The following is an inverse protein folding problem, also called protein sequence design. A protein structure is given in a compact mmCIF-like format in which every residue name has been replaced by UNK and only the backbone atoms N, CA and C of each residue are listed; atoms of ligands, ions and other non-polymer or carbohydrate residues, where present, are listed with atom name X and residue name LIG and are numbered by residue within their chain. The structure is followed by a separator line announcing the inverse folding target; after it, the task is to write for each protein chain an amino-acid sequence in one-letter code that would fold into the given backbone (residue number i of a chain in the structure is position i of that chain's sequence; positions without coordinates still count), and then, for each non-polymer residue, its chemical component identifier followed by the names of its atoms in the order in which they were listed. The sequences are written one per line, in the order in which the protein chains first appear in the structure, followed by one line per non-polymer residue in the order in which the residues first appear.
data_IF_404415590110
#
_entry.id   IF_404415590110
#
_cell.length_a   1.000
_cell.length_b   1.000
_cell.length_c   1.000
_cell.angle_alpha   90.00
_cell.angle_beta   90.00
_cell.angle_gamma   90.00
#
_symmetry.space_group_name_H-M   'P 1'
#
loop_
_entity.id
_entity.type
_entity.pdbx_description
1 polymer ?
#
# COMPACT_ATOMS: atom_id res chain seq x y z
N UNK A 1 12.87 59.82 -6.23
CA UNK A 1 11.67 59.54 -5.27
C UNK A 1 11.28 58.12 -5.12
N UNK A 2 10.93 56.76 -4.74
CA UNK A 2 10.53 55.75 -5.01
C UNK A 2 8.75 55.76 -4.74
N UNK A 3 7.98 55.94 -5.22
CA UNK A 3 6.33 55.64 -5.63
C UNK A 3 6.14 54.45 -4.61
N UNK A 4 5.77 54.64 -3.27
CA UNK A 4 5.08 53.70 -2.44
C UNK A 4 3.93 53.28 -3.19
N UNK A 5 3.89 51.78 -2.83
CA UNK A 5 2.76 51.01 -3.31
C UNK A 5 1.59 51.51 -2.85
N UNK A 6 0.47 51.75 -3.50
CA UNK A 6 -0.95 52.04 -3.06
C UNK A 6 -1.59 51.76 -1.70
N UNK A 7 -1.89 51.87 -0.60
CA UNK A 7 -3.19 51.19 0.06
C UNK A 7 -4.18 50.53 -0.76
N UNK A 8 -4.84 50.67 -1.55
CA UNK A 8 -6.23 49.88 -2.30
C UNK A 8 -5.12 48.98 -3.53
N UNK A 9 -4.08 49.29 -4.24
CA UNK A 9 -3.33 47.73 -4.67
C UNK A 9 -3.29 46.96 -4.11
N UNK A 10 -2.83 46.98 -2.95
CA UNK A 10 -2.96 46.30 -1.94
C UNK A 10 -3.94 45.20 -1.14
N UNK A 11 -5.01 45.92 -1.20
CA UNK A 11 -6.24 45.15 -0.63
C UNK A 11 -7.07 44.96 -1.85
N UNK A 12 -6.39 45.52 -3.46
CA UNK A 12 -6.88 44.49 -4.56
C UNK A 12 -6.46 43.07 -4.40
N UNK A 13 -4.79 43.15 -4.02
CA UNK A 13 -4.26 41.92 -4.63
C UNK A 13 -4.52 40.73 -3.54
N UNK A 14 -4.97 41.12 -1.76
CA UNK A 14 -5.20 40.33 -1.04
C UNK A 14 -6.87 39.86 -1.49
N UNK A 15 -7.29 40.70 -2.47
CA UNK A 15 -8.50 40.33 -2.13
C UNK A 15 -8.86 38.70 -3.05
N UNK A 16 -7.98 39.25 -4.43
CA UNK A 16 -7.46 38.59 -5.42
C UNK A 16 -7.01 37.15 -5.29
N UNK A 17 -6.40 37.00 -4.06
CA UNK A 17 -5.85 35.99 -3.62
C UNK A 17 -6.57 34.84 -2.88
N UNK A 18 -7.20 35.80 -2.02
CA UNK A 18 -8.55 34.98 -1.54
C UNK A 18 -9.28 34.47 -2.28
N UNK A 19 -9.33 35.21 -2.90
CA UNK A 19 -10.67 34.26 -4.10
C UNK A 19 -10.01 33.05 -5.31
N UNK A 20 -8.80 33.36 -5.17
CA UNK A 20 -7.85 31.79 -5.89
C UNK A 20 -7.39 30.82 -5.03
N UNK A 21 -7.45 31.46 -3.69
CA UNK A 21 -7.00 30.40 -2.68
C UNK A 21 -8.60 29.60 -2.15
N UNK A 22 -9.77 30.07 -2.09
CA UNK A 22 -11.06 29.46 -1.86
C UNK A 22 -10.93 28.58 -3.06
N UNK A 23 -11.04 28.75 -4.37
CA UNK A 23 -11.10 27.98 -5.06
C UNK A 23 -10.18 26.84 -5.60
N UNK A 24 -9.10 27.07 -5.16
CA UNK A 24 -8.30 26.08 -5.16
C UNK A 24 -7.98 24.91 -3.93
N UNK A 25 -8.02 25.43 -2.50
CA UNK A 25 -8.23 24.85 -1.85
C UNK A 25 -8.73 23.53 -1.95
N UNK A 26 -10.37 23.33 -2.15
CA UNK A 26 -11.26 22.08 -2.08
C UNK A 26 -10.85 20.98 -3.38
N UNK A 27 -10.07 21.53 -4.07
CA UNK A 27 -9.36 21.11 -5.43
C UNK A 27 -8.05 20.19 -5.08
N UNK A 28 -7.39 20.86 -4.12
CA UNK A 28 -6.07 20.27 -3.80
C UNK A 28 -5.94 18.92 -2.70
N UNK A 29 -6.91 18.96 -2.28
CA UNK A 29 -7.37 17.87 -1.42
C UNK A 29 -7.94 16.07 -2.00
N UNK A 30 -8.55 16.77 -3.10
CA UNK A 30 -8.86 15.57 -4.14
C UNK A 30 -7.99 15.12 -4.57
N UNK A 31 -6.93 16.03 -5.51
CA UNK A 31 -5.64 15.54 -5.73
C UNK A 31 -4.88 14.42 -5.08
N UNK A 32 -4.46 15.20 -3.73
CA UNK A 32 -3.82 14.51 -3.33
C UNK A 32 -4.42 12.84 -2.73
N UNK A 33 -5.81 12.56 -2.51
CA UNK A 33 -6.46 11.24 -2.10
C UNK A 33 -6.30 10.39 -3.43
N UNK A 34 -6.82 10.87 -4.65
CA UNK A 34 -6.15 10.07 -5.80
C UNK A 34 -4.54 9.97 -5.86
N UNK A 35 -3.95 10.86 -6.23
CA UNK A 35 -2.60 10.13 -6.10
C UNK A 35 -1.92 9.14 -5.02
N UNK A 36 -2.86 8.84 -3.82
CA UNK A 36 -2.25 8.00 -2.64
C UNK A 36 -2.80 6.58 -3.24
N UNK A 37 -4.33 6.74 -3.73
CA UNK A 37 -5.18 5.71 -4.33
C UNK A 37 -4.25 5.30 -5.71
N UNK A 38 -4.03 6.09 -6.28
CA UNK A 38 -3.02 5.61 -7.85
C UNK A 38 -1.31 5.20 -7.00
N UNK A 39 -1.17 5.60 -6.04
CA UNK A 39 0.11 4.81 -5.34
C UNK A 39 -0.06 3.37 -4.94
N UNK A 40 -0.92 3.04 -3.89
CA UNK A 40 -1.47 1.72 -3.56
C UNK A 40 -1.47 1.01 -5.02
N UNK A 41 -2.16 1.22 -5.75
CA UNK A 41 -2.75 0.41 -6.86
C UNK A 41 -1.28 0.33 -7.87
N UNK A 42 -0.14 0.94 -7.71
CA UNK A 42 0.99 0.90 -8.60
C UNK A 42 1.84 -0.19 -7.85
N UNK A 43 1.73 -0.37 -6.15
CA UNK A 43 2.32 -1.19 -5.20
C UNK A 43 1.53 -2.16 -5.16
N UNK A 44 0.65 -2.70 -5.37
CA UNK A 44 0.05 -3.95 -5.49
C UNK A 44 0.20 -4.42 -7.03
N UNK A 45 0.16 -3.52 -8.15
CA UNK A 45 0.44 -4.32 -9.27
C UNK A 45 2.29 -4.74 -9.44
N UNK A 46 2.95 -3.88 -8.67
CA UNK A 46 4.47 -4.32 -8.68
C UNK A 46 4.67 -6.16 -7.79
N UNK A 47 3.78 -6.19 -6.43
CA UNK A 47 3.72 -7.14 -5.80
C UNK A 47 2.56 -8.21 -6.47
N UNK A 48 2.17 -7.81 -7.41
CA UNK A 48 1.37 -9.01 -7.79
C UNK A 48 2.22 -9.50 -9.20
N UNK A 49 3.35 -8.61 -10.09
CA UNK A 49 4.00 -8.90 -11.42
C UNK A 49 5.88 -9.52 -10.62
N UNK A 50 6.42 -8.57 -9.81
CA UNK A 50 7.79 -8.69 -9.26
C UNK A 50 7.50 -9.93 -8.11
N UNK A 51 6.68 -9.91 -7.43
CA UNK A 51 7.04 -11.12 -6.06
C UNK A 51 6.54 -12.22 -5.99
N UNK A 52 5.01 -12.01 -6.55
CA UNK A 52 4.33 -13.41 -6.38
C UNK A 52 5.02 -14.81 -7.83
N UNK A 53 5.19 -14.16 -8.66
CA UNK A 53 5.58 -15.03 -9.63
C UNK A 53 7.12 -15.70 -8.55
N UNK A 54 8.08 -15.56 -8.58
CA UNK A 54 9.21 -15.36 -8.06
C UNK A 54 8.80 -16.27 -6.20
N UNK A 55 7.55 -16.28 -5.88
CA UNK A 55 6.87 -16.49 -4.35
C UNK A 55 6.82 -18.13 -4.95
N UNK A 56 5.51 -18.29 -5.70
CA UNK A 56 4.54 -18.94 -6.44
C UNK A 56 5.92 -20.40 -6.48
N UNK A 57 6.85 -20.01 -7.75
CA UNK A 57 7.67 -20.87 -8.27
C UNK A 57 8.29 -21.47 -6.95
N UNK A 58 9.24 -20.62 -6.26
CA UNK A 58 9.85 -21.19 -5.17
C UNK A 58 8.84 -22.07 -3.86
N UNK A 59 7.73 -21.66 -3.60
CA UNK A 59 6.94 -22.16 -2.96
C UNK A 59 6.68 -24.22 -3.57
N UNK A 60 6.10 -24.15 -5.25
CA UNK A 60 6.07 -25.51 -5.35
C UNK A 60 7.41 -26.08 -6.04
N UNK A 61 8.95 -25.71 -5.59
CA UNK A 61 9.62 -26.43 -5.41
C UNK A 61 10.68 -26.53 -4.11
N UNK A 62 9.80 -26.47 -2.89
CA UNK A 62 9.96 -26.13 -1.82
C UNK A 62 9.24 -27.94 -1.16
N UNK A 63 9.47 -28.81 -0.76
CA UNK A 63 8.89 -30.07 -0.14
C UNK A 63 7.94 -29.77 0.82
N UNK A 64 7.54 -29.02 2.15
CA UNK A 64 7.02 -28.50 2.64
C UNK A 64 5.81 -27.57 2.02
N UNK A 65 6.23 -26.64 0.65
CA UNK A 65 5.69 -25.70 -0.09
C UNK A 65 5.31 -24.14 0.83
N UNK A 66 6.21 -24.03 1.58
CA UNK A 66 6.13 -22.75 3.06
C UNK A 66 7.20 -22.34 2.32
N UNK A 67 7.10 -20.86 1.87
CA UNK A 67 7.99 -19.89 1.78
C UNK A 67 7.92 -18.31 2.06
N UNK A 68 8.62 -18.25 3.39
CA UNK A 68 8.73 -17.17 3.98
C UNK A 68 9.41 -15.72 3.48
N UNK A 69 8.57 -14.67 3.41
CA UNK A 69 9.04 -13.88 3.00
C UNK A 69 8.55 -12.35 4.42
N UNK A 70 9.95 -11.09 4.31
CA UNK A 70 9.76 -10.82 5.12
C UNK A 70 9.45 -9.18 4.55
N UNK A 71 8.83 -8.14 5.43
CA UNK A 71 8.58 -6.84 4.63
C UNK A 71 9.50 -5.74 5.67
N UNK A 72 10.49 -5.18 4.83
CA UNK A 72 11.41 -4.43 4.81
C UNK A 72 12.73 -4.95 6.03
N UNK A 73 13.44 -4.09 6.53
CA UNK A 73 14.48 -4.48 7.06
C UNK A 73 14.60 -5.27 8.49
N UNK A 74 14.09 -6.56 8.65
CA UNK A 74 14.33 -7.86 9.55
C UNK A 74 15.64 -7.81 9.58
N UNK A 75 16.75 -7.95 10.47
CA UNK A 75 17.71 -8.61 10.95
C UNK A 75 16.94 -9.49 11.83
N UNK A 76 16.59 -10.96 11.23
CA UNK A 76 16.10 -11.75 11.79
C UNK A 76 16.66 -12.02 13.37
N UNK A 77 16.02 -12.25 14.56
CA UNK A 77 16.64 -12.49 16.27
C UNK A 77 17.71 -13.47 16.28
N UNK A 78 17.39 -14.75 15.10
CA UNK A 78 17.85 -15.90 14.89
C UNK A 78 18.63 -15.75 13.62
N UNK A 79 20.28 -16.04 13.70
CA UNK A 79 20.86 -15.99 12.33
C UNK A 79 20.44 -16.98 11.35
N UNK A 80 19.85 -18.12 11.54
CA UNK A 80 19.31 -19.12 10.69
C UNK A 80 18.13 -19.12 10.00
N UNK A 81 17.57 -18.13 10.39
CA UNK A 81 16.03 -18.02 9.26
C UNK A 81 16.19 -17.02 8.38
N UNK A 82 16.77 -17.49 7.18
CA UNK A 82 17.09 -16.64 5.60
C UNK A 82 15.61 -15.73 4.91
N UNK A 83 14.89 -15.34 5.79
CA UNK A 83 13.66 -14.63 5.53
C UNK A 83 13.99 -13.67 4.21
N UNK A 84 13.41 -13.66 3.05
CA UNK A 84 13.81 -12.81 1.99
C UNK A 84 13.35 -11.83 1.93
N UNK A 85 13.82 -10.49 1.91
CA UNK A 85 13.39 -9.51 2.27
C UNK A 85 12.74 -8.60 0.94
N UNK A 86 11.77 -8.43 1.21
CA UNK A 86 10.58 -7.43 -0.05
C UNK A 86 11.77 -6.48 -0.69
N UNK A 87 12.25 -5.67 0.11
CA UNK A 87 12.99 -4.35 -0.22
C UNK A 87 14.43 -4.77 -1.22
N UNK A 88 14.62 -6.09 -1.29
CA UNK A 88 15.60 -6.85 -2.35
C UNK A 88 14.89 -6.71 -3.70
N UNK A 89 12.90 -6.86 -4.11
CA UNK A 89 13.10 -7.00 -5.68
C UNK A 89 11.74 -5.10 -5.64
N UNK A 90 11.42 -4.90 -4.32
CA UNK A 90 10.66 -3.29 -5.06
C UNK A 90 11.23 -2.23 -3.70
N UNK A 91 11.23 -1.07 -3.50
CA UNK A 91 11.07 -0.02 -2.89
C UNK A 91 9.98 0.25 -2.08
N UNK A 92 9.62 -0.34 -1.16
CA UNK A 92 8.14 0.19 -0.05
C UNK A 92 8.35 1.94 0.00
N UNK A 93 7.72 2.99 -0.78
CA UNK A 93 7.26 3.70 -0.69
C UNK A 93 6.71 4.24 0.97
N UNK A 94 7.82 5.21 1.67
CA UNK A 94 7.76 5.46 2.80
C UNK A 94 6.75 5.98 3.48
N UNK A 95 5.62 6.33 2.48
CA UNK A 95 3.97 6.91 3.13
C UNK A 95 3.57 5.54 3.48
N UNK A 96 3.79 4.04 2.79
CA UNK A 96 3.45 3.15 3.47
C UNK A 96 3.77 2.11 4.82
N UNK A 97 3.73 1.79 6.00
CA UNK A 97 4.11 1.20 7.13
C UNK A 97 3.70 -0.62 6.89
N UNK A 98 4.21 -0.98 6.94
CA UNK A 98 4.67 -2.55 6.98
C UNK A 98 3.79 -3.02 8.40
N UNK A 99 2.74 -3.63 8.27
CA UNK A 99 2.02 -4.01 9.57
C UNK A 99 1.63 -4.98 10.32
N UNK A 100 2.17 -6.20 9.30
CA UNK A 100 2.66 -7.40 9.61
C UNK A 100 4.00 -7.69 9.30
N UNK A 101 5.30 -7.87 9.97
CA UNK A 101 6.39 -8.23 9.69
C UNK A 101 6.63 -9.12 8.38
N UNK A 102 5.99 -9.81 8.93
CA UNK A 102 6.52 -11.67 8.11
C UNK A 102 5.14 -11.82 7.25
N UNK A 103 5.72 -11.75 6.12
CA UNK A 103 4.94 -12.33 5.08
C UNK A 103 4.63 -13.98 4.87
N UNK A 104 6.18 -14.45 5.74
CA UNK A 104 5.74 -15.85 5.78
C UNK A 104 4.58 -16.73 6.92
N UNK A 105 3.68 -15.68 8.00
CA UNK A 105 2.28 -15.78 7.74
C UNK A 105 1.24 -15.28 7.76
N UNK A 106 1.68 -15.11 6.40
CA UNK A 106 0.80 -14.13 5.40
C UNK A 106 0.90 -14.85 3.79
N UNK A 107 1.86 -16.00 3.79
CA UNK A 107 1.55 -16.92 2.45
C UNK A 107 1.71 -18.41 3.57
N UNK A 108 1.67 -18.75 4.79
CA UNK A 108 1.37 -19.87 5.39
C UNK A 108 1.10 -20.25 6.19
N UNK A 109 -0.40 -19.53 6.20
CA UNK A 109 -1.63 -19.92 6.86
C UNK A 109 -1.23 -18.07 7.22
N UNK A 110 -2.39 -17.31 6.51
CA UNK A 110 -2.77 -15.90 7.11
C UNK A 110 -3.62 -16.50 8.45
N UNK A 111 -3.13 -15.67 9.36
CA UNK A 111 -3.61 -16.20 10.92
C UNK A 111 -5.04 -15.40 10.97
N UNK A 112 -5.98 -16.55 10.96
CA UNK A 112 -7.23 -15.47 11.08
C UNK A 112 -7.80 -14.90 12.81
N UNK A 113 -8.13 -13.63 12.74
CA UNK A 113 -7.86 -12.54 13.70
C UNK A 113 -9.60 -12.46 13.57
N UNK A 114 -9.99 -12.02 14.84
CA UNK A 114 -11.36 -11.80 14.91
C UNK A 114 -12.00 -11.15 14.17
N UNK A 115 -11.54 -10.28 13.08
CA UNK A 115 -11.75 -8.97 12.37
C UNK A 115 -11.61 -8.79 11.08
N UNK A 116 -11.03 -10.52 10.70
CA UNK A 116 -11.00 -11.00 8.96
C UNK A 116 -11.54 -12.46 8.81
N UNK A 117 -12.22 -12.78 8.03
CA UNK A 117 -13.01 -13.92 7.43
C UNK A 117 -11.96 -14.76 6.95
N UNK A 118 -11.64 -15.53 6.76
CA UNK A 118 -10.15 -16.62 6.90
C UNK A 118 -9.67 -16.21 5.29
N UNK A 119 -8.32 -16.70 5.53
CA UNK A 119 -7.84 -16.46 4.11
C UNK A 119 -6.75 -14.96 3.92
N UNK A 120 -7.01 -14.37 4.72
CA UNK A 120 -6.87 -12.47 4.18
C UNK A 120 -6.01 -12.02 5.10
N UNK A 121 -4.85 -11.68 4.90
CA UNK A 121 -4.05 -10.67 6.03
C UNK A 121 -3.90 -9.22 5.61
N UNK A 122 -3.82 -8.40 6.39
CA UNK A 122 -3.09 -7.13 6.53
C UNK A 122 -1.83 -6.78 6.12
N UNK A 123 -1.26 -6.65 5.23
CA UNK A 123 0.27 -6.33 4.55
C UNK A 123 1.03 -5.43 5.52
N UNK A 124 0.28 -3.84 4.63
CA UNK A 124 0.78 -2.61 4.46
C UNK A 124 -0.53 -1.93 4.89
N UNK A 125 -0.56 -0.89 5.08
CA UNK A 125 -1.22 0.29 5.89
C UNK A 125 -0.81 1.91 5.43
N UNK A 126 -1.44 2.51 4.56
CA UNK A 126 -0.92 4.48 4.79
C UNK A 126 -1.07 4.48 5.31
N UNK A 127 0.14 5.76 6.24
CA UNK A 127 0.81 6.54 6.76
C UNK A 127 -0.85 7.31 7.77
N UNK A 128 -1.75 7.66 7.10
CA UNK A 128 -3.12 7.91 7.46
C UNK A 128 -3.82 6.51 8.03
N UNK A 129 -3.87 5.60 7.41
CA UNK A 129 -5.14 4.39 7.82
C UNK A 129 -6.15 4.70 7.28
N UNK A 130 -5.66 5.26 6.23
CA UNK A 130 -7.38 5.25 4.72
C UNK A 130 -7.17 4.44 3.69
N UNK A 131 -6.29 4.07 3.91
CA UNK A 131 -6.07 2.83 2.81
C UNK A 131 -4.48 1.47 2.97
N UNK A 132 -4.79 0.28 2.90
CA UNK A 132 -4.83 -0.76 3.53
C UNK A 132 -3.96 -1.62 2.17
N UNK A 133 -3.29 -2.36 1.99
CA UNK A 133 -2.80 -3.67 1.02
C UNK A 133 -3.06 -5.04 2.06
N UNK A 134 -4.01 -5.81 1.02
CA UNK A 134 -3.99 -7.38 1.94
C UNK A 134 -3.57 -7.72 0.72
N UNK A 135 -3.15 -9.35 1.59
CA UNK A 135 -2.91 -10.51 0.63
C UNK A 135 -3.50 -11.88 1.18
N UNK A 136 -3.58 -12.97 -0.12
CA UNK A 136 -4.13 -13.78 0.34
C UNK A 136 -2.96 -14.89 0.24
N UNK A 137 -3.09 -15.91 0.48
CA UNK A 137 -2.43 -17.48 0.56
C UNK A 137 -2.48 -17.90 -1.08
N UNK A 138 -1.75 -18.27 -1.43
CA UNK A 138 -1.28 -19.01 -2.77
C UNK A 138 -1.39 -20.40 -2.20
N UNK A 139 -2.43 -21.68 -2.53
CA UNK A 139 -2.57 -22.93 -2.97
C UNK A 139 -2.04 -24.00 -3.90
N UNK A 140 -1.92 -25.14 -4.09
CA UNK A 140 -0.90 -25.69 -4.89
C UNK A 140 -1.77 -25.52 -6.19
N UNK A 141 -3.11 -25.03 -6.82
CA UNK A 141 -3.48 -24.78 -7.56
C UNK A 141 -3.36 -22.97 -7.92
N UNK A 142 -3.57 -22.18 -7.43
CA UNK A 142 -3.54 -20.71 -7.47
C UNK A 142 -2.37 -20.12 -6.65
N UNK A 143 -1.94 -19.12 -7.26
CA UNK A 143 -1.11 -18.29 -6.69
C UNK A 143 -1.38 -17.38 -5.99
N UNK A 144 -0.65 -16.72 -4.80
CA UNK A 144 -1.08 -15.73 -3.67
C UNK A 144 -1.48 -14.38 -4.63
N UNK A 145 -2.24 -13.57 -4.00
CA UNK A 145 -2.73 -12.63 -4.90
C UNK A 145 -2.81 -11.31 -3.65
N UNK A 146 -2.37 -9.90 -4.26
CA UNK A 146 -2.27 -8.82 -3.12
C UNK A 146 -3.71 -7.94 -4.07
N UNK A 147 -4.42 -7.13 -3.16
CA UNK A 147 -4.91 -6.09 -3.58
C UNK A 147 -4.71 -4.90 -2.28
N UNK A 148 -5.63 -3.75 -2.67
CA UNK A 148 -6.07 -2.86 -1.78
C UNK A 148 -7.02 -2.41 -1.19
N UNK A 149 -7.37 -1.66 -0.28
CA UNK A 149 -8.98 -1.59 0.13
C UNK A 149 -8.92 -0.37 1.24
N UNK A 150 -9.75 0.22 0.76
CA UNK A 150 -9.78 1.67 1.70
C UNK A 150 -10.80 1.12 3.06
N UNK A 151 -11.25 -0.08 3.00
CA UNK A 151 -12.05 -0.65 4.48
C UNK A 151 -11.07 -1.26 5.03
N UNK A 152 -10.88 -1.42 6.88
CA UNK A 152 -10.22 -1.95 7.49
C UNK A 152 -10.00 -3.80 7.65
N UNK A 153 -11.48 -4.28 6.75
CA UNK A 153 -11.77 -5.60 6.70
C UNK A 153 -11.09 -6.03 5.31
N UNK A 154 -10.53 -6.85 5.11
CA UNK A 154 -10.11 -7.69 4.42
C UNK A 154 -10.80 -8.69 3.41
N UNK A 155 -12.01 -8.91 3.77
CA UNK A 155 -12.65 -9.75 3.61
C UNK A 155 -12.74 -10.16 1.65
N UNK A 156 -12.96 -11.54 1.64
CA UNK A 156 -12.10 -11.56 -0.13
C UNK A 156 -13.22 -10.83 -1.06
N UNK A 157 -14.33 -11.14 -0.67
CA UNK A 157 -15.94 -9.84 -1.19
C UNK A 157 -15.50 -7.99 -1.35
N UNK A 158 -14.01 -8.05 -0.69
CA UNK A 158 -13.90 -6.33 -0.85
C UNK A 158 -12.96 -6.34 -2.05
N UNK A 159 -13.11 -7.28 -3.16
CA UNK A 159 -11.76 -6.99 -4.27
C UNK A 159 -12.08 -5.89 -5.58
N UNK A 160 -13.21 -5.12 -4.77
CA UNK A 160 -14.06 -3.99 -6.09
C UNK A 160 -12.66 -2.95 -5.53
N UNK A 161 -11.19 -2.65 -5.88
CA UNK A 161 -10.45 -1.48 -6.57
C UNK A 161 -9.63 -1.67 -7.79
N UNK A 162 -9.62 -3.16 -7.95
CA UNK A 162 -8.52 -3.93 -8.79
C UNK A 162 -9.36 -3.51 -10.50
N UNK A 163 -10.49 -2.92 -10.31
CA UNK A 163 -11.65 -3.14 -11.41
C UNK A 163 -11.81 -1.63 -12.22
N UNK A 164 -11.10 -0.31 -11.45
CA UNK A 164 -11.53 0.61 -11.83
C UNK A 164 -10.47 1.30 -13.00
N UNK A 165 -9.68 0.36 -13.44
CA UNK A 165 -8.37 0.94 -14.98
C UNK A 165 -8.30 -0.15 -15.75
N UNK A 166 -9.47 0.27 -16.34
CA UNK A 166 -9.51 0.35 -17.91
C UNK A 166 -11.08 0.23 -17.97
#
# INVERSE_FOLDING_TARGET
MKKGFTMIELIFVIVILGILAAVALPRMVGVQEQARLAKAGELVAQLNSVVVPGLWGKAQMADDGNVSVTLGKMKTANANDERIQLSYYMEIPSNFKVVNTDLGTALGHCVATAIQPLETCQILADSTNSIYIFGRDGNSTEAPRFWYSSKKSGADNDFNVSKSSF
#
